data_IF_590331921425
#
_entry.id   IF_590331921425
#
_cell.length_a   1.000
_cell.length_b   1.000
_cell.length_c   1.000
_cell.angle_alpha   90.00
_cell.angle_beta   90.00
_cell.angle_gamma   90.00
#
_symmetry.space_group_name_H-M   'P 1'
#
loop_
_entity.id
_entity.type
_entity.pdbx_description
1 polymer ?
#
# COMPACT_ATOMS: atom_id res chain seq x y z
N UNK A 1 6.14 0.86 6.89
CA UNK A 1 6.07 1.38 5.27
C UNK A 1 4.98 0.64 4.74
N UNK A 2 5.04 -0.87 4.75
CA UNK A 2 4.06 -1.55 3.80
C UNK A 2 2.50 -1.21 4.11
N UNK A 3 2.24 -1.54 5.82
CA UNK A 3 1.12 -0.92 6.27
C UNK A 3 0.46 -0.11 5.94
N UNK A 4 1.13 1.35 5.69
CA UNK A 4 1.07 2.61 5.21
C UNK A 4 0.65 2.62 3.42
N UNK A 5 1.08 1.66 2.80
CA UNK A 5 0.58 1.86 1.84
C UNK A 5 -0.78 0.96 1.31
N UNK A 6 -1.16 -0.11 2.17
CA UNK A 6 -2.09 -0.91 2.39
C UNK A 6 -3.66 0.09 2.98
N UNK A 7 -3.15 1.05 3.71
CA UNK A 7 -3.97 2.29 4.33
C UNK A 7 -4.29 3.24 3.62
N UNK A 8 -3.40 3.90 2.73
CA UNK A 8 -3.30 4.67 1.63
C UNK A 8 -4.46 4.28 0.57
N UNK A 9 -4.16 2.65 -0.03
CA UNK A 9 -4.96 2.44 -1.08
C UNK A 9 -6.44 2.22 -0.58
N UNK A 10 -7.14 1.58 1.19
CA UNK A 10 -7.93 2.07 1.38
C UNK A 10 -8.79 3.00 1.12
N UNK A 11 -7.78 4.54 1.97
CA UNK A 11 -8.15 5.49 1.77
C UNK A 11 -8.90 6.32 0.33
N UNK A 12 -7.82 6.01 -0.47
CA UNK A 12 -7.75 6.62 -1.97
C UNK A 12 -8.97 5.41 -2.59
N UNK A 13 -9.38 4.28 -2.25
CA UNK A 13 -9.76 3.64 -3.24
C UNK A 13 -11.58 3.53 -2.61
N UNK A 14 -11.58 3.16 -1.33
CA UNK A 14 -12.66 2.79 -0.62
C UNK A 14 -12.86 1.07 -0.63
N UNK A 15 -11.48 0.62 -1.27
CA UNK A 15 -11.62 -0.87 -1.31
C UNK A 15 -10.49 -1.21 -0.15
N UNK A 16 -11.10 -2.08 0.89
CA UNK A 16 -9.90 -2.96 1.67
C UNK A 16 -8.85 -3.38 0.89
N UNK A 17 -7.65 -3.16 1.45
CA UNK A 17 -6.74 -3.67 1.06
C UNK A 17 -6.40 -5.50 1.21
N UNK A 18 -7.16 -5.94 1.64
CA UNK A 18 -7.08 -7.30 1.72
C UNK A 18 -8.01 -8.06 0.16
N UNK A 19 -8.34 -7.16 -0.38
CA UNK A 19 -8.73 -7.79 -2.15
C UNK A 19 -7.32 -7.89 -2.70
N UNK A 20 -6.73 -9.25 -1.94
CA UNK A 20 -5.53 -9.44 -2.48
C UNK A 20 -5.97 -9.96 -4.24
N UNK A 21 -5.10 -9.98 -5.30
CA UNK A 21 -5.34 -10.72 -6.28
C UNK A 21 -4.61 -11.84 -6.03
N UNK A 22 -5.49 -13.25 -6.44
CA UNK A 22 -4.87 -14.62 -6.05
C UNK A 22 -4.02 -15.00 -7.55
N UNK A 23 -2.79 -14.55 -7.43
CA UNK A 23 -1.66 -15.51 -8.63
C UNK A 23 -1.84 -16.71 -8.74
N UNK A 24 -2.06 -17.29 -7.11
CA UNK A 24 -1.60 -18.84 -6.75
C UNK A 24 -2.83 -19.33 -5.18
N UNK A 25 -3.51 -18.53 -5.00
CA UNK A 25 -4.12 -18.75 -3.61
C UNK A 25 -5.63 -19.23 -4.45
N UNK A 26 -5.49 -20.98 -4.49
CA UNK A 26 -6.74 -21.33 -5.26
C UNK A 26 -7.87 -21.65 -4.92
N UNK A 27 -7.60 -21.60 -3.43
CA UNK A 27 -8.98 -21.39 -2.92
C UNK A 27 -9.40 -20.44 -1.69
N UNK A 28 -10.42 -20.08 -1.56
CA UNK A 28 -10.72 -19.03 0.10
C UNK A 28 -10.06 -18.75 1.23
N UNK A 29 -10.19 -20.36 1.43
CA UNK A 29 -10.08 -21.35 2.83
C UNK A 29 -8.14 -20.44 3.06
N UNK A 30 -7.20 -20.73 2.24
CA UNK A 30 -5.63 -20.54 2.48
C UNK A 30 -5.09 -19.44 2.87
N UNK A 31 -5.91 -18.22 2.44
CA UNK A 31 -5.85 -17.16 2.61
C UNK A 31 -6.50 -16.63 3.50
N UNK A 32 -7.86 -17.23 3.89
CA UNK A 32 -8.02 -16.67 5.80
C UNK A 32 -7.12 -17.20 6.45
N UNK A 33 -6.78 -18.67 6.27
CA UNK A 33 -5.82 -19.41 7.50
C UNK A 33 -4.50 -18.49 7.40
N UNK A 34 -3.42 -17.72 6.35
CA UNK A 34 -2.75 -17.15 6.22
C UNK A 34 -2.98 -15.85 6.92
N UNK A 35 -4.41 -14.84 6.79
CA UNK A 35 -4.63 -13.74 7.59
C UNK A 35 -4.65 -13.77 8.58
N UNK A 36 -4.87 -15.38 8.92
CA UNK A 36 -5.07 -16.12 10.44
C UNK A 36 -3.20 -16.00 10.98
N UNK A 37 -2.40 -16.16 10.44
CA UNK A 37 -1.16 -16.74 10.63
C UNK A 37 -0.37 -15.44 11.33
N UNK A 38 0.68 -15.78 12.23
CA UNK A 38 1.57 -14.31 12.59
C UNK A 38 2.16 -13.81 11.67
N UNK A 39 1.86 -12.31 11.61
CA UNK A 39 2.52 -11.12 10.75
C UNK A 39 3.47 -11.80 10.24
N UNK A 40 4.74 -12.46 10.67
CA UNK A 40 6.02 -12.60 10.13
C UNK A 40 5.48 -13.77 8.61
N UNK A 41 4.58 -14.96 8.77
CA UNK A 41 4.04 -15.72 7.83
C UNK A 41 3.49 -14.38 6.45
N UNK A 42 2.48 -13.59 6.82
CA UNK A 42 2.00 -12.82 5.89
C UNK A 42 3.30 -11.90 5.02
N UNK A 43 4.50 -11.47 6.15
CA UNK A 43 5.51 -10.77 5.39
C UNK A 43 6.20 -11.60 4.47
N UNK A 44 6.53 -12.59 5.43
CA UNK A 44 7.32 -13.69 3.61
C UNK A 44 6.20 -14.35 3.04
N UNK A 45 5.25 -14.19 2.48
CA UNK A 45 4.28 -14.36 1.66
C UNK A 45 4.31 -13.35 0.34
N UNK A 46 4.07 -11.81 1.02
CA UNK A 46 4.52 -10.69 0.30
C UNK A 46 5.74 -10.54 -0.28
N UNK A 47 6.95 -11.15 0.57
CA UNK A 47 8.20 -11.12 0.01
C UNK A 47 8.50 -11.81 -1.63
N UNK A 48 7.80 -13.14 -0.72
CA UNK A 48 8.00 -14.26 -2.11
C UNK A 48 6.54 -13.86 -3.44
N UNK A 49 6.26 -12.92 -3.23
CA UNK A 49 5.25 -11.93 -4.22
C UNK A 49 3.71 -13.70 -4.28
N UNK A 50 3.85 -14.22 -3.11
CA UNK A 50 2.78 -15.07 -3.49
C UNK A 50 1.15 -14.28 -3.05
N UNK A 51 1.24 -13.14 -2.25
CA UNK A 51 0.44 -12.24 -2.01
C UNK A 51 0.84 -11.09 -2.72
N UNK A 52 -0.03 -10.85 -3.76
CA UNK A 52 0.56 -9.44 -4.64
C UNK A 52 -1.14 -8.41 -4.09
N UNK A 53 -1.12 -7.38 -3.99
CA UNK A 53 -2.17 -5.98 -3.50
C UNK A 53 -2.23 -5.83 -4.85
N UNK A 54 -3.82 -5.90 -4.70
CA UNK A 54 -4.22 -5.88 -6.11
C UNK A 54 -4.19 -4.46 -6.69
N UNK A 55 -4.03 -4.62 -8.18
CA UNK A 55 -3.29 -3.14 -8.67
C UNK A 55 -4.70 -1.80 -8.61
N UNK A 56 -4.32 -0.71 -8.10
CA UNK A 56 -5.67 0.65 -8.34
C UNK A 56 -6.06 0.49 -9.91
N UNK A 57 -6.95 0.42 -10.03
CA UNK A 57 -7.64 0.57 -11.82
C UNK A 57 -8.54 1.70 -11.35
N UNK A 58 -8.35 3.09 -10.32
CA UNK A 58 -9.29 3.90 -10.06
C UNK A 58 -8.44 5.10 -10.39
N UNK A 59 -8.87 6.49 -10.76
CA UNK A 59 -7.81 7.17 -10.93
C UNK A 59 -8.06 7.87 -9.53
N UNK A 60 -6.37 8.20 -8.91
CA UNK A 60 -6.76 8.77 -7.64
C UNK A 60 -5.58 9.87 -7.90
N UNK A 61 -5.43 10.56 -6.89
CA UNK A 61 -4.17 11.76 -6.88
C UNK A 61 -2.69 11.12 -7.56
N UNK A 62 -2.06 11.65 -7.98
CA UNK A 62 -0.88 10.95 -8.48
C UNK A 62 0.60 10.84 -7.64
N UNK A 63 0.17 12.16 -6.62
CA UNK A 63 1.12 11.95 -5.65
C UNK A 63 1.01 11.08 -4.81
N UNK A 64 -0.49 10.60 -4.20
CA UNK A 64 -0.79 9.98 -2.70
C UNK A 64 -0.64 8.40 -3.77
N UNK A 65 -1.12 7.91 -5.34
CA UNK A 65 -0.31 7.31 -5.66
C UNK A 65 0.55 6.68 -5.53
N UNK A 66 1.75 7.87 -5.91
CA UNK A 66 3.29 7.46 -5.71
C UNK A 66 4.26 7.10 -4.58
N UNK A 67 3.20 8.03 -3.54
CA UNK A 67 3.88 7.81 -2.21
C UNK A 67 3.71 5.67 -1.92
N UNK A 68 1.49 5.73 -2.21
CA UNK A 68 1.73 4.68 -1.87
C UNK A 68 2.31 3.01 -2.74
N UNK A 69 2.79 3.37 -3.87
CA UNK A 69 3.31 2.36 -4.70
C UNK A 69 4.96 2.20 -3.80
N UNK A 70 5.07 3.47 -3.76
CA UNK A 70 7.04 3.10 -2.90
C UNK A 70 6.86 2.49 -1.52
N UNK A 71 5.64 2.61 -0.99
CA UNK A 71 5.39 1.77 0.81
C UNK A 71 4.76 -0.04 -0.27
N UNK A 72 4.10 0.04 -1.02
CA UNK A 72 4.16 -1.29 -0.93
C UNK A 72 4.82 -1.83 -2.09
N UNK A 73 5.88 -2.10 -1.81
CA UNK A 73 7.56 -2.82 -2.40
C UNK A 73 7.35 -3.31 -1.69
N UNK A 74 7.26 -4.96 -2.64
CA UNK A 74 7.38 -6.26 -1.96
C UNK A 74 8.99 -6.45 -0.96
N UNK A 75 9.85 -5.51 -1.63
CA UNK A 75 11.42 -5.95 -1.28
C UNK A 75 11.39 -4.43 0.18
N UNK A 76 11.65 -5.04 1.45
CA UNK A 76 11.74 -4.16 2.72
C UNK A 76 12.29 -3.04 2.59
N UNK A 77 13.76 -3.42 1.68
CA UNK A 77 15.01 -2.68 1.67
C UNK A 77 14.97 -1.41 0.31
N UNK A 78 13.89 -1.79 -0.33
CA UNK A 78 13.51 -0.51 -1.17
C UNK A 78 12.32 -0.09 -1.08
N UNK A 79 12.16 -0.09 0.11
CA UNK A 79 10.57 0.51 0.36
C UNK A 79 10.81 2.28 1.04
N UNK A 80 10.14 3.16 0.66
CA UNK A 80 10.28 4.27 1.16
C UNK A 80 10.68 4.36 2.69
N UNK A 81 11.22 5.12 3.18
CA UNK A 81 11.21 5.15 4.85
C UNK A 81 10.16 6.74 5.00
N UNK A 82 9.48 6.99 5.91
CA UNK A 82 8.86 7.45 6.51
C UNK A 82 9.08 8.97 6.12
N UNK A 83 10.46 9.41 6.21
CA UNK A 83 11.07 10.70 6.11
C UNK A 83 10.85 11.06 4.57
N UNK A 84 11.12 10.02 3.66
CA UNK A 84 10.85 10.40 1.95
C UNK A 84 8.95 10.41 1.61
N UNK A 85 8.44 9.89 2.84
CA UNK A 85 7.15 10.05 2.50
C UNK A 85 6.11 11.61 2.45
N UNK A 86 6.98 12.08 3.65
CA UNK A 86 6.87 13.13 4.50
C UNK A 86 6.97 14.55 3.43
N UNK A 87 8.26 14.05 2.66
CA UNK A 87 9.00 14.81 2.00
C UNK A 87 7.65 15.14 0.89
N UNK A 88 7.22 14.14 0.42
CA UNK A 88 6.23 14.22 -0.83
C UNK A 88 5.02 14.39 -0.20
N UNK A 89 4.44 14.80 1.08
CA UNK A 89 3.12 15.31 1.55
C UNK A 89 3.63 16.93 2.15
N UNK A 90 4.81 17.45 2.22
CA UNK A 90 4.90 18.47 2.81
C UNK A 90 5.20 19.56 1.20
N UNK A 91 5.37 19.49 0.30
CA UNK A 91 5.25 19.57 -0.81
C UNK A 91 3.95 20.46 -1.41
N UNK A 92 2.48 19.59 -0.12
CA UNK A 92 1.02 19.90 -0.42
C UNK A 92 1.09 21.40 0.72
N UNK A 93 1.85 21.30 1.77
CA UNK A 93 1.65 22.39 2.70
C UNK A 93 1.99 24.12 2.33
N UNK A 94 3.23 23.97 1.30
CA UNK A 94 3.35 25.07 0.70
C UNK A 94 2.28 26.10 -0.14
N UNK A 95 1.66 25.04 -1.28
CA UNK A 95 0.69 25.94 -1.95
C UNK A 95 -0.51 26.21 -1.02
N UNK A 96 -0.70 25.70 -0.01
CA UNK A 96 -2.33 25.83 0.70
C UNK A 96 -1.98 27.31 1.47
N UNK A 97 -0.72 28.14 1.04
CA UNK A 97 -0.98 29.50 1.63
C UNK A 97 -0.87 30.71 0.82
N UNK A 98 -1.75 30.27 -0.66
CA UNK A 98 -1.43 31.21 -1.24
C UNK A 98 -3.07 31.68 -1.61
N UNK A 99 -4.19 31.09 -1.05
CA UNK A 99 -5.39 31.04 -1.33
C UNK A 99 -6.22 32.13 0.08
N UNK A 100 -6.00 32.84 0.90
CA UNK A 100 -6.55 33.85 0.99
C UNK A 100 -6.01 35.34 1.08
N UNK A 101 -7.01 35.88 -0.07
CA UNK A 101 -6.71 37.28 -0.18
C UNK A 101 -7.96 37.46 -0.31
#
# INVERSE_FOLDING_TARGET
MFSLGLMLQEMLTGVAPWAWSPLEMREQGELQSLLAAPGAVFCDYVQRGILVVAPVTTEVDARLKNVMDHCLVTDPDQRWTAKECLNCFQEYSVDSSLCIQ
#
